data_IF_241460430912
#
_entry.id   IF_241460430912
#
_cell.length_a   1.000
_cell.length_b   1.000
_cell.length_c   1.000
_cell.angle_alpha   90.00
_cell.angle_beta   90.00
_cell.angle_gamma   90.00
#
_symmetry.space_group_name_H-M   'P 1'
#
loop_
_entity.id
_entity.type
_entity.pdbx_description
1 polymer ?
#
# COMPACT_ATOMS: atom_id res chain seq x y z
N UNK A 1 -3.40 -8.82 -10.49
CA UNK A 1 -3.25 -7.38 -10.09
C UNK A 1 -1.83 -6.51 -9.96
N UNK A 2 -0.83 -7.30 -9.73
CA UNK A 2 0.82 -6.95 -9.61
C UNK A 2 0.91 -6.51 -11.06
N UNK A 3 0.74 -7.64 -12.05
CA UNK A 3 1.13 -7.83 -13.36
C UNK A 3 1.06 -6.58 -14.16
N UNK A 4 -0.75 -6.47 -13.96
CA UNK A 4 -1.94 -5.51 -14.44
C UNK A 4 -1.10 -3.99 -14.20
N UNK A 5 -0.55 -3.55 -12.99
CA UNK A 5 -0.27 -2.16 -12.30
C UNK A 5 0.87 -2.21 -13.36
N UNK A 6 1.65 -2.91 -13.23
CA UNK A 6 3.36 -3.27 -13.88
C UNK A 6 3.08 -2.77 -15.98
N UNK A 7 1.99 -3.67 -16.55
CA UNK A 7 1.99 -3.40 -17.57
C UNK A 7 1.38 -2.15 -17.90
N UNK A 8 0.49 -1.41 -16.95
CA UNK A 8 -0.27 -0.07 -17.37
C UNK A 8 0.64 0.85 -16.91
N UNK A 9 2.03 0.90 -16.40
CA UNK A 9 2.46 1.95 -15.54
C UNK A 9 2.22 2.30 -14.66
N UNK A 10 1.50 1.81 -13.90
CA UNK A 10 1.14 2.33 -12.55
C UNK A 10 1.99 2.19 -11.27
N UNK A 11 2.32 3.08 -10.62
CA UNK A 11 3.10 3.40 -9.51
C UNK A 11 2.16 2.24 -8.55
N UNK A 12 3.63 1.79 -7.77
CA UNK A 12 2.58 0.64 -6.30
C UNK A 12 3.76 0.95 -5.78
N UNK A 13 3.07 1.45 -4.36
CA UNK A 13 3.60 1.03 -2.86
C UNK A 13 2.97 -0.01 -2.47
N UNK A 14 3.93 -0.55 -1.70
CA UNK A 14 3.86 -1.32 -0.91
C UNK A 14 4.38 -0.70 0.44
N UNK A 15 3.49 -0.30 1.79
CA UNK A 15 3.79 0.58 2.49
C UNK A 15 3.30 -0.29 3.86
N UNK A 16 4.38 -0.74 4.43
CA UNK A 16 4.22 -2.15 5.59
C UNK A 16 4.91 -1.61 6.70
N UNK A 17 4.27 -1.70 7.70
CA UNK A 17 5.40 -1.48 9.33
C UNK A 17 5.50 -2.56 9.69
N UNK A 18 5.57 -3.50 9.26
CA UNK A 18 6.36 -4.82 9.17
C UNK A 18 7.84 -5.62 9.15
N UNK A 19 8.69 -6.46 8.75
CA UNK A 19 9.81 -6.52 8.26
C UNK A 19 9.80 -6.22 6.74
N UNK A 20 10.47 -5.40 6.25
CA UNK A 20 10.89 -5.22 4.78
C UNK A 20 11.66 -6.17 4.28
N UNK A 21 12.47 -6.85 4.87
CA UNK A 21 13.71 -7.80 4.20
C UNK A 21 12.49 -8.86 3.55
N UNK A 22 11.38 -9.49 4.57
CA UNK A 22 10.50 -10.30 4.71
C UNK A 22 9.56 -10.13 3.19
N UNK A 23 8.87 -8.65 3.33
CA UNK A 23 7.96 -8.16 2.58
C UNK A 23 8.83 -8.62 0.91
N UNK A 24 10.16 -7.90 1.01
CA UNK A 24 10.65 -7.89 -0.24
C UNK A 24 10.95 -9.48 -1.09
N UNK A 25 11.67 -10.24 0.08
CA UNK A 25 11.47 -11.60 -0.39
C UNK A 25 10.48 -12.80 -0.70
N UNK A 26 9.38 -11.91 0.06
CA UNK A 26 8.18 -12.86 -0.59
C UNK A 26 7.46 -12.13 -1.72
N UNK A 27 7.81 -10.80 -1.81
CA UNK A 27 7.24 -10.06 -3.38
C UNK A 27 8.03 -10.84 -4.22
N UNK A 28 9.67 -10.81 -4.28
CA UNK A 28 10.47 -11.49 -5.19
C UNK A 28 10.08 -13.26 -5.53
N UNK A 29 10.11 -13.79 -4.41
CA UNK A 29 9.78 -15.24 -4.84
C UNK A 29 8.43 -15.82 -5.75
N UNK A 30 7.34 -14.78 -5.07
CA UNK A 30 6.30 -15.32 -6.31
C UNK A 30 6.34 -14.16 -6.97
N UNK A 31 7.47 -13.58 -8.12
CA UNK A 31 7.40 -12.96 -9.07
C UNK A 31 6.13 -11.83 -9.16
N UNK A 32 6.54 -10.98 -8.32
CA UNK A 32 5.23 -9.42 -8.43
C UNK A 32 5.93 -8.72 -7.96
N UNK A 33 7.21 -8.61 -7.20
CA UNK A 33 8.18 -7.24 -7.61
C UNK A 33 8.43 -6.79 -9.06
N UNK A 34 7.56 -5.90 -9.65
CA UNK A 34 7.84 -5.80 -10.64
C UNK A 34 8.58 -3.89 -10.67
N UNK A 35 8.84 -3.55 -11.61
CA UNK A 35 10.15 -2.10 -11.36
C UNK A 35 9.18 -0.84 -10.97
N UNK A 36 7.43 -1.08 -11.09
CA UNK A 36 6.27 -0.06 -10.53
C UNK A 36 6.21 -0.03 -9.59
N UNK A 37 6.73 -1.55 -8.82
CA UNK A 37 6.55 -1.56 -7.52
C UNK A 37 7.44 -0.95 -6.50
N UNK A 38 7.28 -0.13 -5.38
CA UNK A 38 8.10 -0.15 -4.32
C UNK A 38 7.85 -0.52 -2.82
N UNK A 39 8.69 -0.40 -2.19
CA UNK A 39 8.32 -1.35 -0.89
C UNK A 39 9.26 -0.20 0.35
N UNK A 40 8.10 0.33 1.17
CA UNK A 40 8.46 0.96 2.23
C UNK A 40 8.35 0.21 3.88
N UNK A 41 9.15 -0.22 4.00
CA UNK A 41 9.03 -0.82 5.45
C UNK A 41 10.34 -0.62 6.38
N UNK A 42 10.30 -1.36 7.53
CA UNK A 42 11.31 -1.34 8.44
C UNK A 42 12.49 -2.49 8.02
N UNK A 43 13.62 -1.82 7.71
CA UNK A 43 14.64 -2.98 6.78
C UNK A 43 15.56 -3.20 8.08
N UNK A 44 16.03 -4.62 7.86
CA UNK A 44 17.44 -4.46 8.82
C UNK A 44 18.36 -4.10 8.43
N UNK A 45 19.23 -3.50 9.67
CA UNK A 45 20.59 -2.85 9.76
C UNK A 45 21.61 -3.75 9.91
N UNK A 46 22.71 -3.91 9.45
CA UNK A 46 23.52 -4.54 9.42
C UNK A 46 25.13 -3.89 9.66
N UNK A 47 25.86 -4.17 10.76
CA UNK A 47 27.19 -4.05 10.75
C UNK A 47 28.06 -4.42 9.37
N UNK A 48 29.38 -3.69 9.86
CA UNK A 48 30.21 -3.83 9.23
C UNK A 48 30.94 -5.27 8.38
N UNK A 49 30.91 -6.00 10.12
CA UNK A 49 31.29 -7.23 9.93
C UNK A 49 29.82 -8.01 9.92
N UNK A 50 28.59 -7.96 9.20
CA UNK A 50 27.36 -8.53 8.65
C UNK A 50 26.62 -8.79 10.22
N UNK A 51 27.08 -8.43 11.32
CA UNK A 51 26.26 -8.70 12.05
C UNK A 51 24.69 -7.96 12.81
N UNK A 52 23.77 -8.07 12.72
CA UNK A 52 22.58 -7.75 12.78
C UNK A 52 22.61 -6.62 13.75
N UNK A 53 22.71 -5.09 13.89
CA UNK A 53 22.56 -4.38 14.99
C UNK A 53 21.31 -2.99 14.69
N UNK A 54 20.30 -3.21 14.02
CA UNK A 54 19.22 -2.51 14.48
C UNK A 54 18.25 -3.01 13.34
N UNK A 55 17.70 -1.74 13.13
CA UNK A 55 16.45 -1.58 11.59
C UNK A 55 17.04 0.07 11.20
N UNK A 56 16.88 0.18 10.08
CA UNK A 56 17.21 1.25 9.04
C UNK A 56 16.09 2.04 9.48
N UNK A 57 16.87 3.61 9.45
CA UNK A 57 16.17 4.84 9.67
C UNK A 57 14.73 5.23 10.51
N UNK A 58 14.05 5.78 10.26
CA UNK A 58 12.67 6.01 11.30
C UNK A 58 12.15 4.68 11.18
N UNK A 59 11.62 4.26 12.63
CA UNK A 59 10.74 2.97 12.36
C UNK A 59 9.08 3.51 11.82
N UNK A 60 8.94 2.78 10.95
CA UNK A 60 7.33 2.72 10.49
C UNK A 60 6.55 1.92 11.52
N UNK A 61 5.43 2.46 11.74
CA UNK A 61 4.37 1.99 12.92
C UNK A 61 3.06 2.16 12.24
N UNK A 62 2.02 1.48 12.71
CA UNK A 62 0.82 0.90 12.24
C UNK A 62 0.34 3.06 12.10
N UNK A 63 0.61 3.79 12.95
CA UNK A 63 0.13 5.07 13.55
C UNK A 63 0.32 6.20 12.52
N UNK A 64 1.82 6.00 11.75
CA UNK A 64 2.75 6.78 10.87
C UNK A 64 3.03 6.61 9.75
N UNK A 65 2.18 5.77 9.04
CA UNK A 65 1.95 5.61 7.60
C UNK A 65 1.27 7.06 7.09
N UNK A 66 2.07 7.95 6.81
CA UNK A 66 1.00 8.64 6.33
C UNK A 66 2.09 9.58 4.94
N UNK A 67 2.21 10.71 4.16
CA UNK A 67 3.27 11.80 3.54
C UNK A 67 4.14 11.98 3.91
N UNK A 68 4.21 12.02 5.54
CA UNK A 68 5.39 12.40 6.28
C UNK A 68 6.68 11.21 6.43
N UNK A 69 6.36 9.81 6.05
CA UNK A 69 7.13 8.86 5.06
C UNK A 69 7.68 8.35 3.74
N UNK A 70 6.72 9.80 3.18
CA UNK A 70 7.19 9.54 1.98
C UNK A 70 7.98 11.16 1.37
N UNK A 71 8.11 12.16 2.13
CA UNK A 71 8.55 13.31 1.85
C UNK A 71 9.99 12.70 2.01
N UNK A 72 10.36 13.26 0.84
CA UNK A 72 12.36 13.57 0.74
C UNK A 72 12.51 12.16 0.26
N UNK A 73 11.76 11.49 -0.44
CA UNK A 73 12.18 9.90 -1.23
C UNK A 73 11.70 10.09 -2.26
N UNK A 74 12.64 9.23 -3.27
CA UNK A 74 12.79 9.15 -4.43
C UNK A 74 11.03 8.66 -5.04
N UNK A 75 10.19 8.36 -4.04
CA UNK A 75 8.70 7.65 -4.59
C UNK A 75 7.65 8.70 -4.25
N UNK A 76 8.21 9.99 -3.67
CA UNK A 76 7.44 11.32 -3.58
C UNK A 76 7.07 11.74 -5.31
N UNK A 77 8.60 11.66 -5.89
CA UNK A 77 9.05 12.41 -7.13
C UNK A 77 7.97 11.37 -8.36
N UNK A 78 7.66 10.32 -8.33
CA UNK A 78 7.32 9.66 -8.87
C UNK A 78 5.56 9.77 -8.93
N UNK A 79 4.83 10.44 -7.69
CA UNK A 79 3.27 9.94 -7.60
C UNK A 79 3.62 11.38 -7.42
N UNK A 80 3.72 12.43 -7.17
CA UNK A 80 3.14 14.10 -6.80
C UNK A 80 2.25 14.14 -7.82
N UNK A 81 2.19 14.06 -9.23
CA UNK A 81 1.23 14.52 -10.31
C UNK A 81 0.07 13.51 -10.69
N UNK A 82 0.49 12.14 -9.43
CA UNK A 82 -0.82 11.45 -9.43
C UNK A 82 -2.33 11.82 -8.99
N UNK A 83 -2.99 12.20 -9.10
CA UNK A 83 -4.65 12.55 -8.38
C UNK A 83 -5.39 12.19 -8.04
N UNK A 84 -5.18 10.45 -8.50
CA UNK A 84 -6.45 9.06 -8.38
C UNK A 84 -5.31 8.23 -7.89
N UNK A 85 -6.09 8.00 -6.61
CA UNK A 85 -5.33 6.87 -5.48
C UNK A 85 -6.17 5.75 -5.31
N UNK A 86 -5.80 4.73 -5.00
CA UNK A 86 -6.77 3.36 -4.61
C UNK A 86 -6.00 3.02 -2.82
N UNK A 87 -6.02 3.16 -2.21
CA UNK A 87 -5.72 3.02 -0.84
C UNK A 87 -6.51 1.73 -0.52
N UNK A 88 -5.45 0.75 0.09
CA UNK A 88 -6.20 -0.94 0.39
C UNK A 88 -5.29 -1.26 1.62
N UNK A 89 -6.38 -1.67 2.41
CA UNK A 89 -5.54 -1.88 3.81
C UNK A 89 -6.43 -2.76 4.73
N UNK A 90 -5.68 -3.68 5.69
CA UNK A 90 -6.63 -4.48 6.47
C UNK A 90 -6.58 -3.94 8.10
N UNK A 91 -6.12 -2.80 8.37
CA UNK A 91 -6.49 -2.12 9.69
C UNK A 91 -6.64 -0.74 9.33
N UNK A 92 -7.43 -0.33 10.77
CA UNK A 92 -8.08 1.07 10.62
C UNK A 92 -6.91 2.27 10.26
N UNK A 93 -5.80 1.79 10.73
CA UNK A 93 -4.41 2.74 10.40
C UNK A 93 -3.70 3.39 9.22
N UNK A 94 -3.91 1.78 8.49
CA UNK A 94 -4.05 2.09 6.44
C UNK A 94 -4.76 3.01 5.62
N UNK A 95 -5.65 3.47 6.47
CA UNK A 95 -6.62 4.23 6.00
C UNK A 95 -5.95 5.83 6.04
N UNK A 96 -4.61 5.82 7.05
CA UNK A 96 -4.19 7.33 6.98
C UNK A 96 -3.05 7.09 5.89
N UNK A 97 -2.96 6.09 5.25
CA UNK A 97 -1.68 6.04 4.13
C UNK A 97 -2.59 7.39 3.31
N UNK A 98 -3.59 7.50 2.96
CA UNK A 98 -3.70 8.74 2.12
C UNK A 98 -3.44 9.99 2.92
N UNK A 99 -3.29 10.09 3.98
CA UNK A 99 -2.91 11.41 4.57
C UNK A 99 -1.82 12.41 4.30
N UNK A 100 -1.96 13.26 3.68
CA UNK A 100 -0.98 13.94 2.68
C UNK A 100 -1.47 13.98 1.33
N UNK A 101 -2.05 13.55 0.92
CA UNK A 101 -2.15 13.71 -0.83
C UNK A 101 -3.09 14.95 -0.54
N UNK A 102 -3.06 15.75 -1.44
CA UNK A 102 -3.50 16.98 -1.83
C UNK A 102 -5.09 16.55 -2.32
N UNK A 103 -5.83 17.78 -1.38
CA UNK A 103 -7.66 17.61 -1.13
C UNK A 103 -8.14 17.95 -2.90
N UNK A 104 -7.22 18.16 -3.59
CA UNK A 104 -7.60 17.85 -5.07
C UNK A 104 -7.59 16.68 -5.86
N UNK A 105 -7.36 15.73 -5.37
CA UNK A 105 -6.92 14.08 -5.64
C UNK A 105 -8.28 13.46 -4.79
N UNK A 106 -9.00 12.31 -5.81
CA UNK A 106 -9.46 11.57 -5.52
C UNK A 106 -9.05 10.36 -5.03
N UNK A 107 -9.83 10.06 -3.71
CA UNK A 107 -8.82 8.88 -3.03
C UNK A 107 -10.02 8.03 -2.94
N UNK A 108 -9.82 6.23 -2.96
CA UNK A 108 -10.75 4.85 -2.70
C UNK A 108 -10.04 4.18 -1.84
N UNK A 109 -10.85 4.21 -0.59
CA UNK A 109 -9.91 3.29 0.37
C UNK A 109 -11.26 1.84 0.45
N UNK A 110 -9.93 0.65 0.28
CA UNK A 110 -10.39 -0.69 0.36
C UNK A 110 -10.22 -1.09 1.59
N UNK A 111 -10.92 -1.98 2.69
CA UNK A 111 -10.80 -2.37 3.62
C UNK A 111 -10.98 -3.85 4.09
N UNK A 112 -10.22 -4.37 4.14
CA UNK A 112 -10.05 -6.12 4.64
C UNK A 112 -10.34 -6.04 5.93
N UNK A 113 -11.81 -6.91 5.97
CA UNK A 113 -11.90 -7.03 7.54
C UNK A 113 -12.07 -8.36 7.61
N UNK A 114 -11.22 -8.92 8.28
CA UNK A 114 -11.78 -10.44 8.70
C UNK A 114 -10.96 -10.58 10.17
N UNK A 115 -11.04 -9.60 11.20
CA UNK A 115 -11.01 -9.93 12.65
C UNK A 115 -12.29 -9.30 13.26
N UNK A 116 -12.80 -9.77 14.16
CA UNK A 116 -14.02 -9.91 14.83
C UNK A 116 -14.73 -8.53 13.91
N UNK A 117 -15.39 -9.38 12.57
CA UNK A 117 -16.34 -8.47 12.09
C UNK A 117 -17.65 -7.82 12.45
N UNK A 118 -18.08 -8.34 13.44
CA UNK A 118 -19.36 -7.55 14.23
C UNK A 118 -19.11 -6.20 14.99
N UNK A 119 -17.83 -6.70 15.55
CA UNK A 119 -17.68 -5.34 16.72
C UNK A 119 -16.49 -4.39 15.78
N UNK A 120 -16.11 -4.63 14.73
CA UNK A 120 -15.31 -3.70 13.53
C UNK A 120 -16.37 -3.55 12.92
N UNK A 121 -16.96 -4.27 12.08
CA UNK A 121 -17.77 -3.16 11.07
C UNK A 121 -18.47 -1.71 10.79
N UNK A 122 -18.65 -1.39 12.10
CA UNK A 122 -19.18 0.23 11.97
C UNK A 122 -17.80 1.26 12.42
N UNK A 123 -16.80 0.56 12.56
CA UNK A 123 -15.41 1.55 12.59
C UNK A 123 -14.95 1.60 10.90
N UNK A 124 -14.74 0.32 10.58
CA UNK A 124 -14.53 -0.06 9.07
C UNK A 124 -15.26 0.62 7.87
N UNK A 125 -16.78 0.89 7.72
CA UNK A 125 -17.77 1.68 7.18
C UNK A 125 -17.42 3.37 7.35
N UNK A 126 -17.24 3.41 8.74
CA UNK A 126 -16.84 5.13 9.08
C UNK A 126 -15.45 5.53 8.48
N UNK A 127 -14.45 4.37 7.79
CA UNK A 127 -13.27 4.62 7.52
C UNK A 127 -12.94 4.48 5.92
N UNK A 128 -13.63 3.93 5.59
CA UNK A 128 -13.36 2.55 4.47
C UNK A 128 -14.61 2.80 3.04
N UNK A 129 -14.23 3.34 2.17
CA UNK A 129 -15.42 3.46 0.75
C UNK A 129 -15.96 1.97 0.98
N UNK A 130 -14.77 1.11 0.95
CA UNK A 130 -15.55 -0.50 0.45
C UNK A 130 -14.76 -1.22 1.62
N UNK A 131 -15.24 -1.77 2.20
CA UNK A 131 -15.33 -2.83 3.66
C UNK A 131 -15.57 -4.40 2.48
N UNK A 132 -14.52 -5.13 2.82
CA UNK A 132 -14.68 -6.59 2.29
C UNK A 132 -14.52 -7.38 3.07
N UNK A 133 -15.60 -8.03 3.78
CA UNK A 133 -15.72 -8.73 4.88
C UNK A 133 -15.51 -10.36 4.21
N UNK A 134 -14.02 -10.87 5.17
CA UNK A 134 -13.69 -12.36 4.93
C UNK A 134 -13.52 -12.61 3.36
N UNK A 135 -12.63 -11.78 2.58
CA UNK A 135 -12.24 -11.72 1.54
C UNK A 135 -10.99 -12.26 1.52
N UNK A 136 -10.47 -13.25 1.09
CA UNK A 136 -9.00 -13.61 1.15
C UNK A 136 -8.91 -13.34 -0.47
N UNK A 137 -9.39 -12.73 -1.42
CA UNK A 137 -9.24 -12.54 -2.84
C UNK A 137 -8.63 -10.75 -3.04
N UNK A 138 -8.14 -10.70 -4.65
CA UNK A 138 -8.18 -9.15 -4.79
C UNK A 138 -8.77 -8.86 -6.14
N UNK A 139 -10.34 -9.68 -6.56
CA UNK A 139 -11.59 -9.49 -7.38
C UNK A 139 -11.50 -7.96 -7.20
N UNK A 140 -12.00 -7.66 -5.91
CA UNK A 140 -12.70 -6.05 -6.19
C UNK A 140 -11.89 -5.31 -6.75
N UNK A 141 -10.51 -5.09 -6.35
CA UNK A 141 -9.47 -4.27 -6.46
C UNK A 141 -9.08 -4.13 -7.50
N UNK A 142 -8.96 -5.91 -8.42
CA UNK A 142 -9.08 -5.84 -10.12
C UNK A 142 -10.41 -5.49 -11.00
N UNK A 143 -11.26 -5.98 -11.00
CA UNK A 143 -12.50 -5.02 -11.33
C UNK A 143 -12.62 -4.07 -11.39
N UNK A 144 -12.48 -3.15 -10.39
CA UNK A 144 -11.87 -1.30 -10.74
C UNK A 144 -10.86 -1.37 -11.33
N UNK A 145 -9.79 -1.94 -11.54
CA UNK A 145 -8.46 -1.32 -12.34
C UNK A 145 -8.88 -2.00 -14.08
N UNK A 146 -9.94 -2.68 -13.90
CA UNK A 146 -10.12 -3.48 -16.03
C UNK A 146 -11.19 -2.49 -16.01
N UNK A 147 -12.13 -1.90 -15.42
CA UNK A 147 -13.16 -0.87 -15.66
C UNK A 147 -12.15 0.42 -16.39
N UNK A 148 -11.46 0.60 -15.33
CA UNK A 148 -10.40 1.83 -15.71
C UNK A 148 -9.63 1.61 -16.89
N UNK A 149 -9.29 0.13 -17.21
CA UNK A 149 -8.48 0.30 -18.68
C UNK A 149 -9.33 0.05 -19.36
N UNK A 150 -10.38 -0.44 -19.51
CA UNK A 150 -11.96 -0.42 -20.62
C UNK A 150 -11.80 0.80 -21.48
N UNK A 151 -12.58 2.34 -20.12
CA UNK A 151 -12.41 3.36 -20.85
C UNK A 151 -10.90 4.06 -21.06
N UNK A 152 -9.79 3.62 -20.93
CA UNK A 152 -8.46 4.27 -22.09
C UNK A 152 -8.47 3.85 -23.18
N UNK A 153 -9.02 2.60 -23.59
CA UNK A 153 -9.14 2.19 -24.98
C UNK A 153 -10.56 2.61 -25.65
N UNK A 154 -11.21 3.46 -25.62
CA UNK A 154 -12.40 4.41 -25.95
C UNK A 154 -12.30 5.29 -25.97
#
# INVERSE_FOLDING_TARGET
MFYDLNKQEVPCLVFSAGLGDSVVSVLQQANVLYPNVKVISNFLQYSSDGTLNGLQDKMIHTFNKNETALEGTEYYDLVHDRDHVIVMGDSLGDAGMADGIPTSSHVLKIGFLFDHPEHNLPRYMETFDIVLIDDQTMDVPRAILEMIKNKSHQ
#
